data_IF_099236659676
#
_entry.id   IF_099236659676
#
_cell.length_a   1.000
_cell.length_b   1.000
_cell.length_c   1.000
_cell.angle_alpha   90.00
_cell.angle_beta   90.00
_cell.angle_gamma   90.00
#
_symmetry.space_group_name_H-M   'P 1'
#
loop_
_entity.id
_entity.type
_entity.pdbx_description
1 polymer ?
#
# COMPACT_ATOMS: atom_id res chain seq x y z
N UNK A 1 -7.30 5.53 20.24
CA UNK A 1 -6.36 6.27 19.73
C UNK A 1 -5.77 4.77 18.53
N UNK A 2 -4.91 3.55 19.82
CA UNK A 2 -4.24 2.47 18.70
C UNK A 2 -5.02 1.80 17.88
N UNK A 3 -6.43 1.46 18.18
CA UNK A 3 -7.45 0.64 16.97
C UNK A 3 -7.31 1.41 16.55
N UNK A 4 -7.61 2.70 16.12
CA UNK A 4 -7.68 3.85 15.03
C UNK A 4 -6.45 3.80 14.00
N UNK A 5 -5.65 3.95 14.83
CA UNK A 5 -3.99 3.66 14.54
C UNK A 5 -3.86 2.51 13.63
N UNK A 6 -3.98 1.22 14.41
CA UNK A 6 -3.79 0.09 13.72
C UNK A 6 -5.27 -0.21 12.53
N UNK A 7 -5.74 0.47 12.65
CA UNK A 7 -6.93 0.58 11.53
C UNK A 7 -6.45 1.10 10.37
N UNK A 8 -6.08 2.63 10.47
CA UNK A 8 -4.88 3.60 9.17
C UNK A 8 -4.01 2.62 8.70
N UNK A 9 -3.22 1.95 9.65
CA UNK A 9 -2.39 1.25 9.00
C UNK A 9 -2.26 0.08 8.20
N UNK A 10 -3.67 -0.54 8.98
CA UNK A 10 -4.02 -1.73 7.59
C UNK A 10 -4.50 -1.18 6.52
N UNK A 11 -5.32 0.01 6.44
CA UNK A 11 -5.80 0.69 5.42
C UNK A 11 -4.53 1.71 4.43
N UNK A 12 -3.42 1.49 4.60
CA UNK A 12 -2.56 2.18 3.66
C UNK A 12 -2.13 1.13 2.95
N UNK A 13 -1.88 0.08 3.85
CA UNK A 13 -1.48 -1.18 3.02
C UNK A 13 -2.17 -1.48 2.06
N UNK A 14 -3.44 -1.83 2.35
CA UNK A 14 -4.72 -2.27 1.43
C UNK A 14 -4.95 -1.08 0.19
N UNK A 15 -4.59 -0.14 0.33
CA UNK A 15 -4.51 0.91 -0.47
C UNK A 15 -3.47 0.62 -1.64
N UNK A 16 -2.17 0.64 -1.28
CA UNK A 16 -1.54 0.03 -1.65
C UNK A 16 -1.13 -1.17 -2.49
N UNK A 17 -1.78 -2.16 -2.08
CA UNK A 17 -2.17 -3.42 -3.07
C UNK A 17 -3.47 -3.22 -4.33
N UNK A 18 -4.82 -2.56 -3.73
CA UNK A 18 -5.67 -2.44 -4.64
C UNK A 18 -4.85 -1.34 -5.76
N UNK A 19 -3.95 0.09 -5.28
CA UNK A 19 -3.23 0.12 -6.45
C UNK A 19 -2.43 -0.37 -7.37
N UNK A 20 -1.79 -1.28 -6.75
CA UNK A 20 -0.71 -2.23 -7.53
C UNK A 20 -1.61 -2.91 -8.20
N UNK A 21 -2.80 -3.96 -8.10
CA UNK A 21 -3.92 -4.46 -8.74
C UNK A 21 -4.26 -3.69 -10.05
N UNK A 22 -4.57 -2.59 -9.49
CA UNK A 22 -5.13 -1.83 -10.59
C UNK A 22 -4.12 -1.20 -11.97
N UNK A 23 -3.40 -1.34 -11.63
CA UNK A 23 -2.15 -1.28 -12.22
C UNK A 23 -1.93 -2.08 -13.10
N UNK A 24 -1.62 -3.08 -12.46
CA UNK A 24 -1.54 -4.55 -13.44
C UNK A 24 -2.66 -4.64 -14.23
N UNK A 25 -3.91 -4.14 -14.18
CA UNK A 25 -4.88 -4.58 -15.05
C UNK A 25 -4.82 -3.31 -16.10
N UNK A 26 -4.31 -2.24 -15.51
CA UNK A 26 -3.95 -1.28 -16.99
C UNK A 26 -2.85 -1.44 -17.50
N UNK A 27 -1.81 -1.99 -17.21
CA UNK A 27 -0.46 -1.80 -17.85
C UNK A 27 -0.09 -3.61 -18.40
N UNK A 28 -0.61 -4.85 -17.48
CA UNK A 28 -0.17 -6.23 -17.77
C UNK A 28 -1.21 -6.40 -18.97
N UNK A 29 -2.59 -6.54 -18.20
CA UNK A 29 -3.65 -6.95 -19.00
C UNK A 29 -4.16 -5.79 -20.14
N UNK A 30 -4.13 -4.83 -20.19
CA UNK A 30 -4.25 -3.75 -21.12
C UNK A 30 -5.86 -3.54 -21.27
N UNK A 31 -6.56 -4.01 -19.67
CA UNK A 31 -7.75 -3.75 -19.60
C UNK A 31 -8.15 -2.02 -19.71
N UNK A 32 -8.98 -1.23 -20.95
CA UNK A 32 -9.15 -0.08 -20.94
C UNK A 32 -10.35 0.43 -20.05
N UNK A 33 -11.18 -0.51 -19.70
CA UNK A 33 -12.90 -0.74 -19.14
C UNK A 33 -12.37 -1.31 -17.53
N UNK A 34 -11.10 -0.14 -16.84
CA UNK A 34 -11.51 -0.67 -15.59
C UNK A 34 -12.62 1.05 -14.64
N UNK A 35 -12.77 1.73 -15.53
CA UNK A 35 -13.88 2.85 -14.80
C UNK A 35 -14.67 2.18 -13.76
N UNK A 36 -15.57 0.69 -14.55
CA UNK A 36 -16.25 -0.07 -13.71
C UNK A 36 -15.77 -0.65 -12.52
N UNK A 37 -14.46 -1.00 -11.62
CA UNK A 37 -14.26 -1.21 -11.06
C UNK A 37 -13.82 -0.63 -9.63
N UNK A 38 -13.80 1.17 -10.03
CA UNK A 38 -13.58 1.94 -9.13
C UNK A 38 -14.24 1.56 -7.73
N UNK A 39 -15.46 1.79 -8.06
CA UNK A 39 -16.06 1.42 -7.09
C UNK A 39 -15.98 0.69 -5.66
N UNK A 40 -15.62 -0.39 -6.43
CA UNK A 40 -15.31 -1.93 -5.71
C UNK A 40 -13.49 -1.78 -5.08
N UNK A 41 -13.28 -1.60 -6.15
CA UNK A 41 -12.08 -1.24 -5.58
C UNK A 41 -11.97 0.31 -4.34
N UNK A 42 -12.15 1.37 -4.10
CA UNK A 42 -12.74 2.08 -3.20
C UNK A 42 -13.21 1.49 -1.54
N UNK A 43 -14.45 0.74 -2.11
CA UNK A 43 -15.13 -0.24 -1.08
C UNK A 43 -14.03 -0.87 -0.31
N UNK A 44 -13.67 -2.45 -1.19
CA UNK A 44 -12.60 -2.60 -0.71
C UNK A 44 -11.65 -2.17 0.00
N UNK A 45 -10.68 -1.04 -0.25
CA UNK A 45 -9.41 -0.07 0.29
C UNK A 45 -9.93 -0.40 1.83
N UNK A 46 -11.33 0.27 2.20
CA UNK A 46 -11.89 0.68 3.59
C UNK A 46 -12.43 -0.38 4.09
N UNK A 47 -12.89 -1.15 3.38
CA UNK A 47 -13.86 -2.37 4.07
C UNK A 47 -13.01 -3.59 4.29
N UNK A 48 -12.14 -3.71 3.44
CA UNK A 48 -11.55 -4.96 4.29
C UNK A 48 -10.52 -4.80 5.18
N UNK A 49 -9.64 -3.55 5.71
CA UNK A 49 -9.24 -3.31 6.68
C UNK A 49 -10.27 -3.13 8.00
N UNK A 50 -11.34 -2.62 7.57
CA UNK A 50 -12.49 -2.93 9.03
C UNK A 50 -13.09 -3.82 9.32
N UNK A 51 -13.08 -4.90 8.34
CA UNK A 51 -13.26 -5.92 8.05
C UNK A 51 -12.53 -6.76 9.18
N UNK A 52 -11.35 -6.52 8.88
CA UNK A 52 -9.64 -7.26 9.61
C UNK A 52 -10.16 -6.55 11.42
N UNK A 53 -10.00 -5.40 11.25
CA UNK A 53 -10.35 -4.98 13.15
C UNK A 53 -11.18 -5.60 13.40
N UNK A 54 -12.44 -5.16 13.34
CA UNK A 54 -13.34 -5.58 13.82
C UNK A 54 -13.57 -6.95 14.16
N UNK A 55 -13.47 -7.86 13.36
CA UNK A 55 -13.08 -9.87 13.36
C UNK A 55 -12.05 -9.77 14.05
N UNK A 56 -11.04 -9.29 14.57
CA UNK A 56 -9.82 -9.32 15.47
C UNK A 56 -10.43 -9.16 16.96
N UNK A 57 -11.05 -7.54 17.06
CA UNK A 57 -11.92 -7.19 17.93
C UNK A 57 -12.77 -8.10 18.27
N UNK A 58 -13.93 -9.12 17.89
CA UNK A 58 -14.77 -9.99 18.17
C UNK A 58 -14.09 -11.07 18.95
N UNK A 59 -12.65 -11.55 17.58
CA UNK A 59 -12.60 -12.74 18.49
C UNK A 59 -11.78 -12.86 20.26
N UNK A 60 -11.30 -11.62 20.09
CA UNK A 60 -10.12 -11.50 21.42
C UNK A 60 -11.25 -10.99 22.68
N UNK A 61 -12.63 -10.07 22.05
CA UNK A 61 -13.36 -10.30 23.05
C UNK A 61 -14.33 -10.94 23.59
N UNK A 62 -14.61 -11.56 22.75
CA UNK A 62 -16.08 -13.14 22.50
C UNK A 62 -15.10 -14.49 22.95
N UNK A 63 -14.21 -14.68 21.93
CA UNK A 63 -13.62 -16.21 22.46
C UNK A 63 -12.51 -16.05 23.67
N UNK A 64 -11.54 -15.32 23.61
CA UNK A 64 -10.64 -14.79 24.94
C UNK A 64 -11.27 -14.01 26.16
N UNK A 65 -12.24 -13.59 26.46
CA UNK A 65 -12.85 -12.72 26.94
C UNK A 65 -12.15 -11.34 27.23
N UNK A 66 -11.02 -10.75 26.75
CA UNK A 66 -9.99 -9.74 27.31
C UNK A 66 -11.15 -8.66 27.16
N UNK A 67 -10.53 -8.08 28.33
CA UNK A 67 -10.99 -6.72 28.24
C UNK A 67 -10.29 -5.36 27.50
N UNK A 68 -10.96 -4.36 26.78
CA UNK A 68 -10.27 -3.39 25.64
C UNK A 68 -9.09 -2.80 26.46
N UNK A 69 -8.66 -2.64 27.54
CA UNK A 69 -7.25 -2.48 27.87
C UNK A 69 -6.22 -3.50 27.90
N UNK A 70 -6.76 -5.37 27.76
CA UNK A 70 -5.78 -5.94 27.47
C UNK A 70 -5.58 -6.10 25.98
N UNK A 71 -6.51 -5.95 25.24
CA UNK A 71 -6.82 -6.25 23.82
C UNK A 71 -6.11 -5.00 22.87
N UNK A 72 -5.81 -3.53 23.48
CA UNK A 72 -4.54 -2.54 22.72
C UNK A 72 -4.09 -2.15 24.81
N UNK A 73 -3.35 -2.40 25.00
CA UNK A 73 -2.71 -2.49 26.07
C UNK A 73 -1.38 -1.92 25.57
N UNK A 74 -0.25 -1.18 27.07
CA UNK A 74 0.88 -0.39 26.71
C UNK A 74 1.78 -1.96 26.44
N UNK A 75 2.47 -1.54 25.07
CA UNK A 75 3.26 -2.62 24.83
C UNK A 75 5.19 -2.05 25.17
N UNK A 76 5.50 -2.41 26.43
CA UNK A 76 7.44 -2.04 26.98
C UNK A 76 7.17 -0.14 27.50
N UNK A 77 6.04 0.23 28.11
CA UNK A 77 5.45 1.75 28.61
C UNK A 77 5.47 2.54 27.94
N UNK A 78 5.36 2.66 26.39
CA UNK A 78 5.49 3.76 25.58
C UNK A 78 4.55 3.17 24.19
N UNK A 79 4.65 2.32 23.67
CA UNK A 79 3.94 1.79 22.49
C UNK A 79 2.10 1.43 22.85
N UNK A 80 1.36 1.97 22.65
CA UNK A 80 -0.26 1.70 23.17
C UNK A 80 -0.78 0.32 21.85
N UNK A 81 -0.26 -1.02 21.49
CA UNK A 81 -0.46 -1.57 20.39
C UNK A 81 -0.94 -3.49 20.67
N UNK A 82 -1.32 -4.19 19.77
CA UNK A 82 -1.97 -5.63 20.70
C UNK A 82 -1.13 -6.31 21.41
N UNK A 83 -0.90 -6.49 22.99
CA UNK A 83 0.03 -7.01 23.35
C UNK A 83 0.01 -8.76 23.07
N UNK A 84 -0.94 -9.01 22.58
CA UNK A 84 -0.82 -10.36 22.27
C UNK A 84 -0.17 -10.60 20.81
N UNK A 85 0.98 -11.46 21.37
CA UNK A 85 2.10 -11.48 19.96
C UNK A 85 1.16 -11.97 18.80
N UNK A 86 0.50 -13.27 19.08
CA UNK A 86 0.19 -13.50 17.57
C UNK A 86 -0.69 -13.08 16.83
N UNK A 87 -1.66 -12.29 17.50
CA UNK A 87 -2.65 -10.77 16.97
C UNK A 87 -1.47 -10.03 16.60
N UNK A 88 -0.63 -9.82 16.98
CA UNK A 88 0.42 -8.92 16.73
C UNK A 88 1.39 -8.65 15.10
N UNK A 89 1.40 -10.42 15.25
CA UNK A 89 2.18 -11.21 14.07
C UNK A 89 1.43 -11.32 12.81
N UNK A 90 0.52 -11.37 13.08
CA UNK A 90 -0.85 -11.63 12.11
C UNK A 90 -1.13 -10.28 11.28
N UNK A 91 -1.74 -9.11 12.10
CA UNK A 91 -1.98 -8.27 11.83
C UNK A 91 -1.12 -7.14 11.08
N UNK A 92 -0.11 -7.10 12.20
CA UNK A 92 1.17 -6.30 11.89
C UNK A 92 2.79 -6.49 11.10
N UNK A 93 2.36 -7.79 11.03
CA UNK A 93 3.53 -8.50 10.43
C UNK A 93 3.30 -9.09 9.38
N UNK A 94 2.71 -10.02 8.91
CA UNK A 94 2.18 -10.98 8.01
C UNK A 94 1.27 -10.38 7.05
N UNK A 95 0.20 -9.62 7.50
CA UNK A 95 -0.94 -9.01 6.98
C UNK A 95 -0.26 -8.20 5.52
N UNK A 96 1.05 -7.40 6.32
CA UNK A 96 1.51 -5.76 5.58
C UNK A 96 2.60 -6.73 4.48
N UNK A 97 3.29 -7.72 5.19
CA UNK A 97 4.77 -8.23 4.30
C UNK A 97 3.76 -9.42 3.29
N UNK A 98 3.01 -9.61 3.03
CA UNK A 98 1.83 -10.58 2.10
C UNK A 98 1.24 -9.42 0.78
N UNK A 99 0.92 -8.40 1.38
CA UNK A 99 0.98 -7.10 0.30
C UNK A 99 2.01 -6.58 0.12
N UNK A 100 3.34 -6.27 0.60
CA UNK A 100 4.73 -5.63 0.03
C UNK A 100 5.01 -7.05 -1.37
N UNK A 101 4.78 -8.21 -0.86
CA UNK A 101 5.25 -9.28 -1.76
C UNK A 101 4.24 -9.57 -3.58
N UNK A 102 2.92 -8.99 -2.79
CA UNK A 102 2.08 -8.67 -3.97
C UNK A 102 2.22 -7.69 -4.96
N UNK A 103 3.01 -6.63 -4.11
CA UNK A 103 3.33 -4.97 -4.82
C UNK A 103 4.62 -5.19 -5.58
N UNK A 104 5.28 -6.29 -5.15
CA UNK A 104 6.50 -6.37 -5.44
C UNK A 104 6.77 -7.33 -6.62
N UNK A 105 5.43 -8.57 -6.56
CA UNK A 105 5.17 -9.33 -7.80
C UNK A 105 4.96 -8.80 -8.72
N UNK A 106 3.65 -7.76 -8.60
CA UNK A 106 3.10 -6.83 -9.52
C UNK A 106 4.54 -6.22 -10.77
N UNK A 107 5.31 -5.53 -9.51
CA UNK A 107 6.62 -4.94 -10.13
C UNK A 107 7.10 -5.49 -11.38
N UNK A 108 7.31 -6.26 -10.51
CA UNK A 108 8.47 -6.80 -11.61
C UNK A 108 7.66 -7.47 -12.90
N UNK A 109 6.55 -8.06 -12.62
CA UNK A 109 5.95 -7.81 -14.27
C UNK A 109 5.61 -7.02 -15.02
N UNK A 110 5.22 -5.72 -14.22
CA UNK A 110 5.23 -4.47 -15.07
C UNK A 110 6.16 -4.02 -15.72
N UNK A 111 7.94 -4.00 -14.71
CA UNK A 111 8.96 -4.09 -15.38
C UNK A 111 9.06 -5.01 -16.61
N UNK A 112 9.05 -5.92 -16.84
CA UNK A 112 9.08 -7.04 -17.86
C UNK A 112 8.26 -6.75 -18.88
N UNK A 113 7.31 -6.05 -18.69
CA UNK A 113 6.22 -6.19 -20.02
C UNK A 113 6.63 -4.66 -20.36
N UNK A 114 7.37 -3.52 -19.74
CA UNK A 114 7.91 -2.38 -20.30
C UNK A 114 8.31 -2.48 -21.84
N UNK A 115 9.28 -3.84 -22.11
CA UNK A 115 9.64 -3.62 -23.76
C UNK A 115 8.20 -3.62 -25.03
N UNK A 116 7.16 -3.98 -24.00
CA UNK A 116 5.90 -4.36 -24.86
C UNK A 116 5.21 -3.04 -25.42
N UNK A 117 5.18 -1.95 -24.08
CA UNK A 117 4.33 -0.91 -24.30
C UNK A 117 5.02 -0.18 -25.05
N UNK A 118 6.85 -0.36 -24.73
CA UNK A 118 7.60 1.08 -25.89
C UNK A 118 6.73 0.92 -27.49
N UNK A 119 6.27 -0.71 -27.97
CA UNK A 119 6.21 -0.83 -28.85
C UNK A 119 4.20 -0.21 -29.29
N UNK A 120 3.89 -0.20 -28.35
CA UNK A 120 2.49 0.29 -28.77
C UNK A 120 1.77 1.34 -28.15
N UNK A 121 1.69 2.13 -28.81
CA UNK A 121 1.41 3.66 -29.00
C UNK A 121 0.28 4.12 -28.11
N UNK A 122 -0.82 3.08 -27.17
CA UNK A 122 -1.91 3.00 -27.02
C UNK A 122 -2.36 3.42 -25.68
N UNK A 123 -1.54 3.23 -24.82
CA UNK A 123 -2.01 3.68 -23.37
C UNK A 123 -2.37 5.07 -22.94
N UNK A 124 -1.67 5.96 -24.49
CA UNK A 124 -2.45 7.80 -24.61
C UNK A 124 -2.13 7.29 -26.28
N UNK A 125 -3.09 7.63 -26.93
CA UNK A 125 -3.13 7.49 -28.24
C UNK A 125 -2.52 8.76 -28.55
N UNK A 126 -1.30 8.97 -29.29
CA UNK A 126 -0.73 10.06 -29.86
C UNK A 126 0.39 10.78 -29.26
N UNK A 127 0.52 10.23 -28.00
CA UNK A 127 1.53 11.14 -26.92
C UNK A 127 2.92 9.80 -26.73
N UNK A 128 4.30 9.90 -26.57
CA UNK A 128 5.27 8.90 -25.96
C UNK A 128 5.07 9.14 -24.77
N UNK A 129 4.39 7.70 -24.22
CA UNK A 129 4.35 7.48 -22.44
C UNK A 129 5.67 7.80 -21.73
N UNK A 130 6.71 8.27 -22.55
CA UNK A 130 7.98 7.60 -21.90
C UNK A 130 8.43 8.70 -20.32
N UNK A 131 7.28 9.11 -19.70
CA UNK A 131 7.66 9.89 -18.97
C UNK A 131 7.09 9.34 -17.95
N UNK A 132 5.58 9.04 -17.75
CA UNK A 132 5.14 8.91 -16.70
C UNK A 132 5.06 7.30 -16.54
N UNK A 133 5.05 6.21 -17.48
CA UNK A 133 5.33 5.08 -16.58
C UNK A 133 6.86 4.55 -15.92
N UNK A 134 7.76 5.30 -16.34
CA UNK A 134 9.18 5.26 -15.39
C UNK A 134 8.54 5.77 -14.09
N UNK A 135 8.08 7.24 -13.92
CA UNK A 135 7.74 7.62 -12.89
C UNK A 135 6.38 7.19 -12.10
N UNK A 136 5.94 6.08 -12.60
CA UNK A 136 5.17 5.21 -11.77
C UNK A 136 5.52 3.94 -11.13
N UNK A 137 6.51 3.58 -11.88
CA UNK A 137 7.34 2.40 -11.49
C UNK A 137 8.43 3.09 -10.75
N UNK A 138 8.92 4.09 -10.63
CA UNK A 138 9.72 5.05 -9.63
C UNK A 138 9.00 5.02 -8.00
N UNK A 139 8.05 5.58 -7.97
CA UNK A 139 7.16 5.52 -6.96
C UNK A 139 7.05 4.25 -6.54
N UNK A 140 6.59 3.02 -6.86
CA UNK A 140 6.70 1.85 -6.61
C UNK A 140 7.79 1.13 -6.06
N UNK A 141 8.69 1.27 -6.36
CA UNK A 141 10.19 0.94 -6.13
C UNK A 141 10.39 1.81 -4.92
N UNK A 142 10.11 2.81 -4.46
CA UNK A 142 10.25 3.92 -3.53
C UNK A 142 9.37 3.39 -2.14
N UNK A 143 8.10 3.24 -2.14
CA UNK A 143 7.06 2.38 -1.53
C UNK A 143 7.75 1.40 -0.64
N UNK A 144 8.67 0.16 -2.14
CA UNK A 144 8.62 -1.02 -1.24
C UNK A 144 9.50 -1.00 -0.76
N UNK A 145 10.98 0.21 -0.63
CA UNK A 145 12.41 0.06 -0.37
C UNK A 145 11.32 1.04 0.97
N UNK A 146 10.99 2.26 1.49
CA UNK A 146 9.76 2.64 2.59
C UNK A 146 9.63 1.70 3.20
N UNK A 147 9.22 0.73 3.23
CA UNK A 147 8.29 -0.59 3.75
C UNK A 147 9.03 -1.57 4.52
N UNK A 148 9.96 -1.41 3.33
CA UNK A 148 10.97 -2.92 3.77
C UNK A 148 12.08 -2.30 5.11
N UNK A 149 12.42 -0.73 4.72
CA UNK A 149 13.09 -0.32 6.26
C UNK A 149 12.66 -0.04 7.03
N UNK A 150 10.67 -0.32 7.06
CA UNK A 150 10.19 -0.01 8.57
C UNK A 150 10.15 -1.06 9.03
N UNK A 151 9.85 -2.52 7.71
CA UNK A 151 9.85 -4.02 8.16
C UNK A 151 11.17 -4.43 9.25
N UNK A 152 12.50 -3.72 8.61
CA UNK A 152 13.42 -4.29 9.25
C UNK A 152 13.91 -3.40 10.49
N UNK A 153 12.83 -2.01 10.91
CA UNK A 153 13.43 -1.54 12.10
C UNK A 153 12.62 -2.65 13.07
N UNK A 154 11.29 -2.78 12.96
CA UNK A 154 10.27 -3.61 13.65
C UNK A 154 11.17 -4.69 14.51
N UNK A 155 11.99 -5.47 13.09
CA UNK A 155 12.26 -6.83 13.59
C UNK A 155 13.90 -6.23 14.47
N UNK A 156 14.55 -5.56 13.67
CA UNK A 156 15.63 -5.42 14.27
C UNK A 156 16.50 -4.13 15.51
N UNK A 157 15.09 -3.07 15.15
CA UNK A 157 15.14 -2.12 16.49
C UNK A 157 16.05 -1.08 16.13
N UNK A 158 16.64 -1.29 15.55
CA UNK A 158 18.07 -0.54 14.86
C UNK A 158 17.86 1.20 14.36
N UNK A 159 18.27 2.17 15.19
CA UNK A 159 17.66 3.90 15.43
C UNK A 159 18.03 4.11 13.51
N UNK A 160 19.33 3.11 12.95
CA UNK A 160 19.46 3.77 11.65
C UNK A 160 18.53 3.54 10.44
N UNK A 161 17.98 2.00 10.72
CA UNK A 161 17.10 1.87 9.60
C UNK A 161 15.73 2.94 9.97
N UNK A 162 14.92 2.93 11.59
CA UNK A 162 14.09 4.22 11.50
C UNK A 162 14.47 5.22 10.52
N UNK A 163 15.50 6.07 10.79
CA UNK A 163 16.09 7.11 10.20
C UNK A 163 15.78 7.05 8.67
N UNK A 164 16.09 5.73 8.02
CA UNK A 164 16.21 5.45 6.17
C UNK A 164 14.61 5.43 6.37
N UNK A 165 13.81 4.77 7.19
CA UNK A 165 12.27 4.44 6.78
C UNK A 165 12.15 6.22 6.57
N UNK A 166 12.23 6.99 7.82
CA UNK A 166 11.96 8.53 7.38
C UNK A 166 12.05 9.05 6.57
N UNK A 167 13.45 9.31 6.45
CA UNK A 167 13.62 9.54 4.72
C UNK A 167 12.88 9.05 3.58
N UNK A 168 12.91 7.71 3.61
CA UNK A 168 12.11 7.47 2.40
C UNK A 168 10.90 8.06 2.68
N UNK A 169 10.01 7.61 3.51
CA UNK A 169 8.59 7.94 4.00
C UNK A 169 8.72 9.67 3.74
N UNK A 170 9.28 10.43 3.61
CA UNK A 170 9.54 11.72 3.31
C UNK A 170 9.80 12.15 1.76
N UNK A 171 10.00 10.96 1.03
CA UNK A 171 10.42 11.27 -0.03
C UNK A 171 9.42 10.40 -1.09
N UNK A 172 8.94 9.67 -0.59
CA UNK A 172 7.67 9.27 -1.20
C UNK A 172 6.42 10.05 -1.16
N UNK A 173 5.68 10.84 0.21
CA UNK A 173 4.87 11.90 0.05
C UNK A 173 5.68 13.02 -1.17
N UNK A 174 6.60 13.22 -0.74
CA UNK A 174 7.44 14.80 -1.82
C UNK A 174 6.98 14.39 -3.04
N UNK A 175 7.27 13.10 -3.98
CA UNK A 175 7.29 12.62 -4.85
C UNK A 175 6.15 12.40 -5.67
N UNK A 176 4.95 11.94 -4.63
CA UNK A 176 3.61 11.31 -4.96
C UNK A 176 2.75 12.82 -5.55
N UNK A 177 3.00 13.97 -4.97
CA UNK A 177 1.75 15.26 -4.97
C UNK A 177 2.15 15.72 -6.59
N UNK A 178 3.37 15.53 -7.00
CA UNK A 178 3.82 16.04 -8.54
C UNK A 178 3.23 15.37 -9.39
N UNK A 179 3.91 13.62 -8.89
CA UNK A 179 3.05 12.52 -10.05
C UNK A 179 1.80 13.03 -10.52
N UNK A 180 0.55 12.49 -9.25
CA UNK A 180 -0.77 12.67 -9.12
C UNK A 180 -0.95 13.88 -10.09
N UNK A 181 -0.24 15.24 -9.77
CA UNK A 181 -0.78 16.78 -10.52
C UNK A 181 -0.39 15.99 -12.01
N UNK A 182 0.83 15.74 -12.37
CA UNK A 182 1.14 15.99 -13.68
C UNK A 182 0.06 14.78 -14.51
N UNK A 183 -0.34 13.67 -13.53
CA UNK A 183 -1.23 12.92 -14.36
C UNK A 183 -2.53 13.36 -14.98
N UNK A 184 -2.80 14.20 -13.85
CA UNK A 184 -4.36 14.78 -13.74
C UNK A 184 -4.17 15.34 -14.77
N UNK A 185 -2.76 16.29 -14.85
CA UNK A 185 -2.93 17.93 -16.07
C UNK A 185 -2.81 16.72 -17.37
N UNK A 186 -2.29 15.53 -17.49
CA UNK A 186 -2.29 15.23 -18.70
C UNK A 186 -3.69 14.59 -19.43
N UNK A 187 -4.72 14.02 -18.55
CA UNK A 187 -5.60 12.89 -18.78
C UNK A 187 -7.00 14.79 -19.05
N UNK A 188 -6.68 15.28 -18.53
CA UNK A 188 -7.44 16.29 -18.93
C UNK A 188 -7.42 17.17 -19.96
N UNK A 189 -5.97 17.31 -20.68
CA UNK A 189 -5.42 17.66 -22.08
C UNK A 189 -6.41 16.75 -22.93
N UNK A 190 -6.32 15.75 -22.97
CA UNK A 190 -6.78 14.67 -23.71
C UNK A 190 -8.42 14.48 -23.77
N UNK A 191 -9.11 14.90 -23.11
CA UNK A 191 -10.78 15.45 -22.87
C UNK A 191 -11.29 16.69 -23.56
N UNK A 192 -10.10 17.57 -23.82
CA UNK A 192 -10.78 18.34 -24.49
C UNK A 192 -10.74 18.20 -26.28
#
# INVERSE_FOLDING_TARGET
LAAIMHYLYLCQFNWMLIQSVNFWYVLVMNDEHTERRYLLFFILSWGLPAFVVILLLIVLRGIYHQSIFQIYGLIHGDLCFIPNVYAALFTAALIPLMCLVVVFVVFIHAYQVKPQWKAYDDIFRGRTNAAEIPLILYLFALISITWLWGGLHMAYRHLWMLVLFVIFNSLQVWASVPVTTNLAKAVRKEAQ
#
